data_IF_794873419433
#
_entry.id   IF_794873419433
#
_cell.length_a   1.000
_cell.length_b   1.000
_cell.length_c   1.000
_cell.angle_alpha   90.00
_cell.angle_beta   90.00
_cell.angle_gamma   90.00
#
_symmetry.space_group_name_H-M   'P 1'
#
loop_
_entity.id
_entity.type
_entity.pdbx_description
1 polymer ?
#
# COMPACT_ATOMS: atom_id res chain seq x y z
N UNK A 1 11.74 3.75 -35.79
CA UNK A 1 10.44 4.55 -34.16
C UNK A 1 10.09 3.38 -33.82
N UNK A 2 10.82 3.04 -32.30
CA UNK A 2 10.26 1.60 -32.16
C UNK A 2 9.14 1.85 -30.71
N UNK A 3 8.34 1.12 -30.58
CA UNK A 3 7.17 1.03 -29.98
C UNK A 3 7.82 0.79 -28.68
N UNK A 4 7.56 1.17 -27.53
CA UNK A 4 8.29 0.53 -26.22
C UNK A 4 7.48 0.30 -25.45
N UNK A 5 6.73 -1.08 -25.59
CA UNK A 5 6.21 -2.40 -24.58
C UNK A 5 7.29 -2.57 -23.34
N UNK A 6 7.33 -2.02 -22.06
CA UNK A 6 7.79 -2.51 -20.89
C UNK A 6 7.55 -1.73 -20.04
N UNK A 7 7.00 -2.86 -18.96
CA UNK A 7 6.70 -3.11 -17.83
C UNK A 7 8.14 -2.19 -16.72
N UNK A 8 7.64 -0.93 -16.08
CA UNK A 8 8.28 -0.31 -15.09
C UNK A 8 8.62 -1.28 -13.78
N UNK A 9 9.08 -2.00 -13.59
CA UNK A 9 10.03 -2.39 -12.57
C UNK A 9 10.60 -1.07 -12.09
N UNK A 10 10.26 -1.12 -10.75
CA UNK A 10 10.91 0.13 -9.81
C UNK A 10 11.86 -0.72 -9.09
N UNK A 11 13.47 -0.34 -9.43
CA UNK A 11 14.34 -0.92 -8.66
C UNK A 11 15.23 0.03 -8.15
N UNK A 12 15.16 -0.21 -6.73
CA UNK A 12 15.30 0.83 -5.49
C UNK A 12 16.87 0.44 -5.47
N UNK A 13 17.65 1.33 -5.98
CA UNK A 13 19.25 1.42 -6.09
C UNK A 13 20.13 1.74 -5.39
N UNK A 14 19.30 2.15 -4.04
CA UNK A 14 20.25 3.72 -3.42
C UNK A 14 20.25 3.11 -1.83
N UNK A 15 19.86 2.20 -1.78
CA UNK A 15 20.11 1.25 0.16
C UNK A 15 20.96 0.19 -0.21
N UNK A 16 22.28 0.44 0.51
CA UNK A 16 23.34 0.03 0.70
C UNK A 16 23.69 -1.51 1.07
N UNK A 17 22.52 -1.56 1.37
CA UNK A 17 21.92 -3.12 2.60
C UNK A 17 21.22 -4.13 2.11
N UNK A 18 20.31 -3.51 0.74
CA UNK A 18 19.53 -4.53 0.27
C UNK A 18 19.96 -4.76 -0.69
N UNK A 19 20.05 -6.62 -0.82
CA UNK A 19 19.75 -7.26 -1.84
C UNK A 19 19.02 -7.49 -2.62
N UNK A 20 18.62 -6.98 -3.81
CA UNK A 20 17.75 -6.09 -4.89
C UNK A 20 16.13 -7.39 -4.66
N UNK A 21 15.32 -6.35 -4.23
CA UNK A 21 14.15 -7.09 -3.97
C UNK A 21 13.25 -5.87 -5.43
N UNK A 22 12.86 -7.19 -6.26
CA UNK A 22 12.08 -6.65 -7.39
C UNK A 22 10.60 -6.08 -6.87
N UNK A 23 10.34 -5.35 -6.65
CA UNK A 23 8.62 -5.26 -6.63
C UNK A 23 7.88 -5.67 -8.04
N UNK A 24 7.44 -7.03 -7.77
CA UNK A 24 7.23 -7.30 -8.26
C UNK A 24 5.38 -6.68 -9.10
N UNK A 25 5.45 -7.23 -10.07
CA UNK A 25 3.44 -7.24 -10.96
C UNK A 25 2.42 -7.13 -10.11
N UNK A 26 2.82 -8.18 -9.31
CA UNK A 26 1.58 -8.45 -7.95
C UNK A 26 0.80 -7.51 -7.21
N UNK A 27 1.69 -6.02 -7.28
CA UNK A 27 1.21 -5.33 -6.75
C UNK A 27 -0.72 -4.67 -7.53
N UNK A 28 -0.28 -5.13 -8.36
CA UNK A 28 -1.55 -4.93 -9.24
C UNK A 28 -2.66 -6.48 -9.17
N UNK A 29 -2.81 -6.63 -8.74
CA UNK A 29 -3.69 -8.14 -8.84
C UNK A 29 -5.33 -7.83 -9.80
N UNK A 30 -4.44 -7.70 -10.70
CA UNK A 30 -5.79 -7.08 -12.27
C UNK A 30 -5.42 -8.30 -12.87
N UNK A 31 -6.48 -9.55 -13.39
CA UNK A 31 -6.35 -10.56 -14.58
C UNK A 31 -5.92 -9.95 -15.53
N UNK A 32 -4.63 -10.57 -15.81
CA UNK A 32 -4.09 -9.76 -17.38
C UNK A 32 -4.58 -10.48 -18.63
N UNK A 33 -5.47 -11.50 -18.34
CA UNK A 33 -6.04 -12.14 -19.40
C UNK A 33 -6.89 -11.10 -20.87
N UNK A 34 -7.44 -10.04 -20.35
CA UNK A 34 -7.74 -8.99 -20.90
C UNK A 34 -6.58 -7.87 -21.45
N UNK A 35 -6.45 -7.77 -23.00
CA UNK A 35 -5.71 -6.79 -23.51
C UNK A 35 -5.76 -5.01 -23.66
N UNK A 36 -6.56 -5.18 -22.69
CA UNK A 36 -7.44 -3.52 -22.86
C UNK A 36 -6.74 -2.48 -21.46
N UNK A 37 -5.99 -2.09 -20.65
CA UNK A 37 -6.08 -1.57 -19.69
C UNK A 37 -4.72 -0.93 -19.66
N UNK A 38 -3.72 -0.71 -20.41
CA UNK A 38 -2.49 -0.29 -20.52
C UNK A 38 -2.48 1.60 -21.00
N UNK A 39 -3.17 1.41 -21.89
CA UNK A 39 -3.61 2.98 -22.16
C UNK A 39 -4.83 3.88 -21.57
N UNK A 40 -5.07 3.72 -19.88
CA UNK A 40 -5.91 3.94 -19.62
C UNK A 40 -4.83 4.70 -17.97
N UNK A 41 -3.45 4.66 -17.71
CA UNK A 41 -3.01 5.01 -16.22
C UNK A 41 -1.83 5.95 -16.81
N UNK A 42 -2.41 7.13 -16.76
CA UNK A 42 -0.89 8.38 -16.84
C UNK A 42 0.37 8.47 -15.86
N UNK A 43 -0.02 8.27 -14.31
CA UNK A 43 0.88 8.53 -13.28
C UNK A 43 0.72 7.51 -12.77
N UNK A 44 1.50 7.05 -12.10
CA UNK A 44 1.77 5.97 -10.58
C UNK A 44 2.38 6.89 -9.81
N UNK A 45 2.25 7.30 -8.58
CA UNK A 45 3.12 8.00 -7.77
C UNK A 45 3.29 6.46 -6.17
N UNK A 46 4.27 6.34 -6.15
CA UNK A 46 4.62 5.38 -5.06
C UNK A 46 5.47 5.96 -3.86
N UNK A 47 5.46 5.68 -2.76
CA UNK A 47 5.94 6.28 -1.20
C UNK A 47 6.94 4.75 -0.85
N UNK A 48 7.72 4.78 -0.26
CA UNK A 48 8.05 3.31 0.34
C UNK A 48 8.52 4.24 2.26
N UNK A 49 8.63 3.26 3.03
CA UNK A 49 8.59 3.34 4.27
C UNK A 49 9.63 2.22 4.95
N UNK A 50 10.61 2.18 5.54
CA UNK A 50 11.55 1.69 5.87
C UNK A 50 11.08 1.66 7.95
N UNK A 51 10.95 0.41 8.40
CA UNK A 51 10.62 0.60 9.41
C UNK A 51 11.70 0.69 10.42
N UNK A 52 12.10 1.31 11.16
CA UNK A 52 13.56 1.23 11.62
C UNK A 52 13.21 0.38 12.63
N UNK A 53 14.11 -0.14 13.27
CA UNK A 53 14.13 -1.60 14.20
C UNK A 53 13.23 -2.91 14.14
N UNK A 54 12.51 -2.53 13.09
CA UNK A 54 12.03 -4.36 12.43
C UNK A 54 12.81 -4.38 10.72
N UNK A 55 13.22 -5.17 10.69
CA UNK A 55 14.31 -5.54 9.54
C UNK A 55 13.30 -6.42 8.55
N UNK A 56 13.34 -6.06 7.52
CA UNK A 56 12.22 -6.60 6.48
C UNK A 56 10.83 -6.31 6.64
N UNK A 57 10.14 -5.15 7.27
CA UNK A 57 9.33 -4.87 7.36
C UNK A 57 9.48 -3.34 6.36
N UNK A 58 8.80 -3.53 5.01
CA UNK A 58 8.49 -2.20 4.11
C UNK A 58 6.92 -2.64 4.51
N UNK A 59 6.52 -0.93 4.36
CA UNK A 59 5.65 -0.27 3.49
C UNK A 59 5.58 0.32 2.26
N UNK A 60 4.97 0.61 1.24
CA UNK A 60 4.67 0.87 0.05
C UNK A 60 2.98 1.77 -0.22
N UNK A 61 2.83 3.05 0.02
CA UNK A 61 1.65 3.52 -0.44
C UNK A 61 1.76 4.61 -2.17
N UNK A 62 1.00 3.49 -2.41
CA UNK A 62 0.86 4.27 -4.00
C UNK A 62 -0.29 5.10 -4.67
N UNK A 63 -0.30 5.42 -4.91
CA UNK A 63 -1.93 6.08 -6.00
C UNK A 63 -1.66 6.34 -7.32
N UNK A 64 -2.77 5.30 -8.14
CA UNK A 64 -2.93 5.62 -9.38
C UNK A 64 -3.68 6.22 -10.20
N UNK A 65 -3.32 7.41 -10.96
CA UNK A 65 -4.22 8.23 -11.73
C UNK A 65 -4.28 8.11 -13.17
N UNK A 66 -5.36 8.51 -13.77
CA UNK A 66 -6.08 8.45 -15.14
C UNK A 66 -6.05 9.77 -15.65
N UNK A 67 -5.09 10.60 -15.99
CA UNK A 67 -5.59 12.45 -16.22
C UNK A 67 -5.31 13.10 -15.02
N UNK A 68 -7.01 13.44 -14.96
CA UNK A 68 -7.55 14.24 -13.62
C UNK A 68 -7.92 13.26 -12.67
N UNK A 69 -8.26 12.45 -12.88
CA UNK A 69 -8.58 10.98 -11.73
C UNK A 69 -7.88 10.45 -11.16
N UNK A 70 -7.54 10.79 -9.91
CA UNK A 70 -7.51 9.49 -8.72
C UNK A 70 -8.32 8.37 -9.17
N UNK A 71 -7.58 7.21 -9.20
CA UNK A 71 -8.58 5.84 -9.65
C UNK A 71 -8.21 4.77 -8.52
N UNK A 72 -7.29 4.94 -7.59
CA UNK A 72 -6.93 4.14 -6.98
C UNK A 72 -5.89 3.99 -5.91
N UNK A 73 -5.91 4.19 -4.89
CA UNK A 73 -5.10 4.87 -3.36
C UNK A 73 -4.89 3.26 -2.43
N UNK A 74 -3.78 2.89 -2.40
CA UNK A 74 -3.63 1.77 -1.67
C UNK A 74 -2.19 1.44 -0.93
N UNK A 75 -2.27 1.24 0.37
CA UNK A 75 -1.11 0.99 1.44
C UNK A 75 -0.89 -0.80 1.52
N UNK A 76 0.67 -0.90 0.88
CA UNK A 76 0.77 -2.95 1.22
C UNK A 76 1.96 -2.96 1.95
N UNK A 77 2.20 -3.89 2.83
CA UNK A 77 2.88 -4.52 3.72
C UNK A 77 4.32 -5.48 3.29
N UNK A 78 5.83 -5.46 3.46
CA UNK A 78 6.20 -6.47 3.26
C UNK A 78 6.95 -6.89 4.58
N UNK A 79 6.88 -8.58 4.72
CA UNK A 79 7.84 -8.71 5.92
C UNK A 79 9.05 -9.20 5.71
N UNK A 80 9.50 -9.38 4.55
CA UNK A 80 10.65 -10.51 3.73
C UNK A 80 11.19 -9.15 2.65
N UNK A 81 11.75 -8.11 3.22
CA UNK A 81 12.83 -7.53 2.50
C UNK A 81 11.67 -7.16 0.90
N UNK A 82 10.62 -6.84 1.00
CA UNK A 82 10.10 -6.61 -0.33
C UNK A 82 9.70 -7.48 -1.42
N UNK A 83 10.23 -8.85 -0.78
CA UNK A 83 9.60 -10.19 -1.90
C UNK A 83 8.22 -10.67 -1.87
N UNK A 84 7.58 -10.26 -0.92
CA UNK A 84 6.66 -10.53 -1.12
C UNK A 84 5.46 -9.06 -0.61
N UNK A 85 4.51 -9.08 -1.07
CA UNK A 85 3.38 -7.45 -0.36
C UNK A 85 2.14 -8.21 -0.48
N UNK A 86 1.86 -7.67 0.81
CA UNK A 86 -0.01 -8.15 1.36
C UNK A 86 -0.77 -6.76 1.51
N UNK A 87 -1.82 -6.49 1.10
CA UNK A 87 -2.89 -5.02 0.97
C UNK A 87 -2.74 -5.45 2.94
N UNK A 88 -2.49 -4.07 3.22
CA UNK A 88 -3.07 -3.89 4.70
C UNK A 88 -4.21 -4.17 4.97
N UNK A 89 -4.88 -4.16 6.03
CA UNK A 89 -6.25 -4.50 6.66
C UNK A 89 -7.07 -3.73 7.80
N UNK A 90 -8.14 -3.29 7.35
CA UNK A 90 -9.26 -2.56 8.44
C UNK A 90 -9.94 -3.55 9.32
N UNK A 91 -9.48 -2.82 10.94
CA UNK A 91 -9.73 -3.85 11.83
C UNK A 91 -10.85 -3.30 12.38
N UNK A 92 -12.39 -3.87 12.27
CA UNK A 92 -13.47 -3.22 12.85
C UNK A 92 -13.65 -3.57 14.49
N UNK A 93 -14.56 -3.73 14.82
CA UNK A 93 -15.12 -3.97 16.23
C UNK A 93 -15.78 -5.50 16.09
N UNK A 94 -15.97 -5.87 14.92
CA UNK A 94 -16.37 -7.07 14.27
C UNK A 94 -15.40 -8.58 13.70
N UNK A 95 -14.29 -7.65 13.88
CA UNK A 95 -13.22 -8.68 13.59
C UNK A 95 -12.80 -7.43 11.75
N UNK A 96 -11.98 -8.23 10.69
CA UNK A 96 -11.29 -7.82 9.79
C UNK A 96 -12.49 -7.53 8.75
N UNK A 97 -12.82 -5.62 8.10
CA UNK A 97 -13.06 -5.59 6.71
C UNK A 97 -12.31 -6.70 5.84
N UNK A 98 -13.33 -8.03 5.48
CA UNK A 98 -12.77 -8.22 4.38
C UNK A 98 -13.10 -8.34 2.72
N UNK A 99 -12.29 -8.18 2.03
CA UNK A 99 -12.45 -8.47 0.62
C UNK A 99 -13.23 -9.11 0.33
N UNK A 100 -14.53 -9.12 0.20
CA UNK A 100 -15.59 -10.17 -0.08
C UNK A 100 -15.30 -10.48 -2.07
N UNK A 101 -14.67 -11.49 -2.30
CA UNK A 101 -14.55 -12.22 -3.53
C UNK A 101 -15.86 -12.85 -4.15
N UNK A 102 -16.86 -12.11 -4.39
CA UNK A 102 -17.86 -12.70 -4.64
C UNK A 102 -18.60 -11.96 -5.59
N UNK A 103 -17.76 -11.79 -6.67
CA UNK A 103 -18.34 -10.69 -8.36
C UNK A 103 -17.93 -9.34 -8.72
N UNK A 104 -17.31 -9.78 -9.08
CA UNK A 104 -16.76 -8.31 -10.00
C UNK A 104 -15.99 -7.05 -9.16
N UNK A 105 -14.43 -7.48 -8.94
CA UNK A 105 -13.67 -6.45 -8.33
C UNK A 105 -14.27 -4.97 -7.61
N UNK A 106 -14.74 -5.58 -6.23
CA UNK A 106 -15.18 -4.61 -5.36
C UNK A 106 -13.98 -4.54 -4.00
N UNK A 107 -13.81 -3.90 -3.76
CA UNK A 107 -12.49 -3.80 -2.93
C UNK A 107 -13.88 -3.13 -1.18
N UNK A 108 -14.71 -3.95 -0.60
CA UNK A 108 -15.21 -3.55 0.11
C UNK A 108 -14.55 -2.36 1.11
N UNK A 109 -13.50 -2.78 1.94
CA UNK A 109 -12.41 -2.11 2.51
C UNK A 109 -11.23 -1.97 1.97
N UNK A 110 -10.56 -0.78 1.26
CA UNK A 110 -8.91 -0.52 1.50
C UNK A 110 -8.72 0.84 2.81
N UNK A 111 -7.41 0.41 2.77
CA UNK A 111 -6.79 1.47 3.56
C UNK A 111 -5.64 1.94 2.91
N UNK A 112 -5.58 3.23 2.85
CA UNK A 112 -4.24 3.57 2.62
C UNK A 112 -3.84 4.87 3.76
N UNK A 113 -2.32 4.53 3.50
CA UNK A 113 -1.11 5.69 4.27
C UNK A 113 -0.70 6.57 4.01
N UNK A 114 -1.39 7.95 3.69
CA UNK A 114 -0.99 9.05 3.11
C UNK A 114 0.55 9.22 3.53
N UNK A 115 1.44 9.56 2.46
CA UNK A 115 2.55 10.33 2.53
C UNK A 115 2.62 11.98 3.77
N UNK A 116 3.34 12.11 4.42
CA UNK A 116 3.74 13.57 5.26
C UNK A 116 4.41 13.93 4.45
N UNK A 117 4.69 15.25 3.84
CA UNK A 117 5.29 15.67 3.06
C UNK A 117 6.56 14.93 1.91
N UNK A 118 5.50 14.40 1.53
CA UNK A 118 6.25 12.95 0.53
C UNK A 118 6.85 12.00 0.49
N UNK A 119 7.18 11.47 2.35
CA UNK A 119 7.79 10.68 3.22
C UNK A 119 6.70 9.51 3.75
N UNK A 120 6.43 8.79 3.33
CA UNK A 120 5.78 7.98 3.95
C UNK A 120 5.98 7.06 5.57
N UNK A 121 7.55 7.24 5.44
CA UNK A 121 8.54 6.71 6.98
C UNK A 121 8.00 7.90 8.04
N UNK A 122 7.40 9.19 7.72
CA UNK A 122 7.04 10.31 8.95
C UNK A 122 5.59 9.96 9.09
N UNK A 123 4.83 9.32 8.03
CA UNK A 123 3.35 9.05 8.40
C UNK A 123 3.36 7.96 9.44
N UNK A 124 3.92 7.07 9.74
CA UNK A 124 4.08 5.51 10.60
C UNK A 124 4.94 6.12 11.57
N UNK A 125 4.42 5.69 13.04
CA UNK A 125 5.21 6.15 14.07
C UNK A 125 4.83 4.90 14.81
N UNK A 126 6.27 3.89 15.29
CA UNK A 126 6.56 3.14 16.11
C UNK A 126 6.52 3.34 17.44
N UNK A 127 5.75 2.48 19.00
CA UNK A 127 6.38 2.63 19.95
C UNK A 127 7.74 2.28 20.42
N UNK A 128 8.22 2.73 21.57
CA UNK A 128 9.98 3.37 21.83
C UNK A 128 10.17 1.58 22.16
N UNK A 129 9.19 0.84 22.88
CA UNK A 129 9.34 -0.09 23.15
C UNK A 129 8.49 -1.42 22.66
N UNK A 130 8.15 -0.99 22.07
CA UNK A 130 7.15 -2.08 20.92
C UNK A 130 7.12 -1.74 19.41
N UNK A 131 7.99 -2.00 18.64
CA UNK A 131 7.52 -1.52 17.48
C UNK A 131 6.56 -2.01 16.71
N UNK A 132 6.24 -3.36 17.17
CA UNK A 132 5.02 -3.91 16.71
C UNK A 132 3.78 -2.57 16.73
N UNK A 133 3.70 -2.14 17.64
CA UNK A 133 2.49 -1.16 17.80
C UNK A 133 3.22 0.33 16.72
N UNK A 134 2.42 0.03 16.32
CA UNK A 134 2.47 1.57 14.65
C UNK A 134 1.22 2.32 15.19
N UNK A 135 0.92 3.89 15.04
CA UNK A 135 0.43 4.83 14.97
C UNK A 135 0.44 5.17 13.74
N UNK A 136 -0.76 5.72 12.41
CA UNK A 136 -0.33 6.56 11.61
C UNK A 136 -2.28 7.37 11.25
N UNK A 137 -1.75 8.19 10.28
CA UNK A 137 -3.11 8.73 9.58
C UNK A 137 -3.32 7.90 8.50
N UNK A 138 -4.91 7.22 8.55
CA UNK A 138 -5.20 6.21 7.76
C UNK A 138 -6.36 6.89 6.92
N UNK A 139 -6.38 6.53 5.58
CA UNK A 139 -7.85 6.54 4.80
C UNK A 139 -8.64 5.52 4.70
N UNK A 140 -9.39 5.02 5.09
CA UNK A 140 -10.36 4.33 4.70
C UNK A 140 -11.31 4.17 3.69
N UNK A 141 -11.28 3.83 2.64
CA UNK A 141 -12.10 3.65 1.16
C UNK A 141 -12.81 2.35 0.82
N UNK A 142 -14.27 2.86 1.10
CA UNK A 142 -15.11 2.03 1.56
C UNK A 142 -15.80 1.93 0.18
N UNK A 143 -16.25 1.00 -0.87
CA UNK A 143 -17.16 1.38 -1.92
C UNK A 143 -16.71 2.40 -2.55
N UNK A 144 -15.04 2.64 -2.82
CA UNK A 144 -14.63 3.77 -3.68
C UNK A 144 -14.80 4.91 -2.78
N UNK A 145 -15.67 5.24 -1.58
CA UNK A 145 -15.76 6.60 -1.12
C UNK A 145 -14.69 6.53 -0.31
N UNK A 146 -14.18 7.65 -0.04
CA UNK A 146 -12.94 7.90 1.03
C UNK A 146 -13.27 9.00 2.25
N UNK A 147 -13.17 7.88 3.29
CA UNK A 147 -12.74 8.86 4.58
C UNK A 147 -12.07 9.86 4.43
N UNK A 148 -12.54 10.76 5.32
CA UNK A 148 -11.61 11.44 6.45
C UNK A 148 -10.38 10.84 6.98
N UNK A 149 -8.96 11.69 6.48
CA UNK A 149 -8.23 11.00 7.24
C UNK A 149 -8.26 10.72 9.05
N UNK A 150 -8.30 9.61 9.66
CA UNK A 150 -8.02 9.08 10.84
C UNK A 150 -7.01 8.36 11.46
N UNK A 151 -6.94 8.76 12.72
CA UNK A 151 -5.55 8.30 13.81
C UNK A 151 -5.86 6.74 14.10
N UNK A 152 -4.94 5.66 13.09
CA UNK A 152 -5.31 4.43 13.60
C UNK A 152 -3.75 3.53 14.19
N UNK A 153 -4.30 2.66 14.69
CA UNK A 153 -3.33 2.00 15.76
C UNK A 153 -3.11 0.35 14.74
N UNK A 154 -1.67 -0.31 14.95
CA UNK A 154 -1.64 -1.28 14.90
C UNK A 154 -0.87 -1.85 15.87
N UNK A 155 -1.19 -3.02 15.64
CA UNK A 155 -0.35 -4.31 17.35
C UNK A 155 -0.10 -5.35 16.87
N UNK A 156 0.05 -5.77 15.75
CA UNK A 156 0.68 -6.42 15.33
C UNK A 156 1.77 -6.55 14.01
N UNK A 157 2.78 -5.64 13.72
CA UNK A 157 3.59 -5.04 12.95
C UNK A 157 2.88 -4.29 11.71
N UNK A 158 1.91 -4.23 11.68
CA UNK A 158 1.57 -3.08 10.49
C UNK A 158 0.17 -4.00 10.02
N UNK A 159 0.15 -5.02 10.08
CA UNK A 159 -0.72 -5.73 8.62
C UNK A 159 -2.09 -5.35 9.45
N UNK A 160 -2.47 -5.20 10.49
CA UNK A 160 -3.86 -4.80 10.67
C UNK A 160 -4.36 -3.16 11.46
N UNK A 161 -4.88 -2.42 11.23
CA UNK A 161 -5.06 -1.12 11.83
C UNK A 161 -6.53 -0.65 12.00
N UNK A 162 -6.80 -0.43 13.35
CA UNK A 162 -7.99 -0.13 14.04
C UNK A 162 -7.95 1.16 14.51
N UNK A 163 -9.24 2.02 14.13
CA UNK A 163 -9.70 3.52 14.75
C UNK A 163 -9.28 3.60 16.44
N UNK A 164 -8.75 4.20 16.97
CA UNK A 164 -8.33 5.00 17.88
C UNK A 164 -9.70 5.52 18.24
N UNK A 165 -9.96 5.31 19.51
CA UNK A 165 -11.30 5.92 20.24
C UNK A 165 -10.57 6.71 21.51
#
# INVERSE_FOLDING_TARGET
MGKYNKFASVWFGELNDLVFSKISTHIVGVALDDHVLWDLFDQIQFYVALIDRLTGIIFVSYTIANGHEELKKHTVISYNYGNTFLPVKYKTENGMCEIVKYCLNQHECELFIPPNKNRLATSIKTAKNNPLVMVAKCILIKHGNESLPRSMISTDGGYSWGQVH
#
